data_IF_711964191225
#
_entry.id   IF_711964191225
#
_cell.length_a   1.000
_cell.length_b   1.000
_cell.length_c   1.000
_cell.angle_alpha   90.00
_cell.angle_beta   90.00
_cell.angle_gamma   90.00
#
_symmetry.space_group_name_H-M   'P 1'
#
loop_
_entity.id
_entity.type
_entity.pdbx_description
1 polymer ?
#
# COMPACT_ATOMS: atom_id res chain seq x y z
N UNK A 1 19.87 22.99 26.08
CA UNK A 1 18.64 21.72 25.83
C UNK A 1 17.72 21.42 26.31
N UNK A 2 16.86 20.98 25.64
CA UNK A 2 15.26 21.49 26.36
C UNK A 2 15.17 19.91 26.94
N UNK A 3 14.35 19.73 28.33
CA UNK A 3 13.73 18.82 29.21
C UNK A 3 13.58 17.67 28.59
N UNK A 4 13.00 17.57 27.10
CA UNK A 4 12.65 16.78 26.20
C UNK A 4 13.30 16.00 25.82
N UNK A 5 14.93 15.32 26.83
CA UNK A 5 15.79 14.35 26.49
C UNK A 5 15.09 13.07 27.16
N UNK A 6 14.17 12.92 27.57
CA UNK A 6 13.80 11.59 28.26
C UNK A 6 12.47 11.04 27.64
N UNK A 7 11.70 11.73 26.82
CA UNK A 7 10.57 11.49 26.42
C UNK A 7 10.27 10.36 25.61
N UNK A 8 9.22 9.25 25.43
CA UNK A 8 8.98 8.19 25.00
C UNK A 8 9.23 9.06 22.91
N UNK A 9 8.48 10.48 22.67
CA UNK A 9 8.63 10.56 21.90
C UNK A 9 9.73 11.21 21.24
N UNK A 10 10.88 11.78 22.09
CA UNK A 10 11.98 11.49 21.41
C UNK A 10 12.96 10.82 21.26
N UNK A 11 12.63 9.50 22.28
CA UNK A 11 13.36 7.77 22.54
C UNK A 11 12.70 7.54 20.64
N UNK A 12 11.46 7.81 20.63
CA UNK A 12 11.24 7.47 18.81
C UNK A 12 11.93 8.04 17.93
N UNK A 13 11.76 9.01 18.02
CA UNK A 13 12.32 9.98 16.99
C UNK A 13 14.31 9.64 17.12
N UNK A 14 14.51 9.32 17.93
CA UNK A 14 16.53 8.92 18.03
C UNK A 14 16.52 7.49 17.51
N UNK A 15 15.14 6.86 17.69
CA UNK A 15 15.54 5.25 17.14
C UNK A 15 14.71 4.93 15.80
N UNK A 16 14.35 6.37 14.82
CA UNK A 16 14.03 6.31 13.77
C UNK A 16 15.07 6.60 13.19
N UNK A 17 15.67 7.83 13.54
CA UNK A 17 16.54 8.35 12.81
C UNK A 17 18.16 8.03 12.54
N UNK A 18 19.06 8.10 11.80
CA UNK A 18 20.17 8.30 11.79
C UNK A 18 21.39 8.40 13.07
N UNK A 19 22.11 8.15 13.57
CA UNK A 19 22.51 8.98 14.86
C UNK A 19 22.55 10.24 14.76
N UNK A 20 22.40 10.81 15.55
CA UNK A 20 23.23 12.39 15.75
C UNK A 20 22.55 13.35 14.41
N UNK A 21 21.29 13.07 13.61
CA UNK A 21 21.14 13.62 12.68
C UNK A 21 19.76 14.29 13.21
N UNK A 22 19.29 14.22 14.07
CA UNK A 22 18.33 15.00 14.58
C UNK A 22 18.22 16.24 15.04
N UNK A 23 17.51 17.57 14.12
CA UNK A 23 17.32 18.76 14.24
C UNK A 23 16.46 18.69 14.58
N UNK A 24 15.95 19.36 15.92
CA UNK A 24 14.42 20.14 16.50
C UNK A 24 14.10 21.52 16.06
N UNK A 25 13.02 21.76 15.61
CA UNK A 25 12.35 22.75 15.19
C UNK A 25 11.23 23.39 15.91
N UNK A 26 11.11 24.45 16.55
CA UNK A 26 10.07 25.00 17.21
C UNK A 26 10.39 24.09 18.42
N UNK A 27 11.36 24.10 19.41
CA UNK A 27 11.49 23.44 20.86
C UNK A 27 11.14 24.23 21.84
N UNK A 28 11.31 25.35 21.45
CA UNK A 28 10.69 26.62 22.85
C UNK A 28 9.31 27.08 22.60
N UNK A 29 8.41 26.37 21.69
CA UNK A 29 7.10 26.98 21.24
C UNK A 29 6.50 25.69 22.69
N UNK A 30 5.60 26.81 23.30
CA UNK A 30 4.22 26.52 24.01
C UNK A 30 2.77 26.70 23.65
N UNK A 31 2.18 25.89 24.35
CA UNK A 31 0.67 26.72 24.30
C UNK A 31 0.75 28.01 24.72
N UNK A 32 -0.59 28.83 23.81
CA UNK A 32 -0.55 30.45 23.97
C UNK A 32 -1.86 30.38 24.86
N UNK A 33 -3.02 29.99 24.62
CA UNK A 33 -3.87 30.06 25.49
C UNK A 33 -3.90 30.09 27.26
N UNK A 34 -4.28 30.80 27.60
CA UNK A 34 -4.72 31.16 29.08
C UNK A 34 -5.88 30.33 30.19
N UNK A 35 -6.57 30.50 29.14
CA UNK A 35 -8.10 30.02 29.76
C UNK A 35 -8.08 28.90 30.37
N UNK A 36 -8.95 28.50 31.17
CA UNK A 36 -9.11 26.89 31.99
C UNK A 36 -7.94 26.44 32.82
N UNK A 37 -7.07 27.46 33.26
CA UNK A 37 -5.85 27.35 33.88
C UNK A 37 -4.78 26.83 33.09
N UNK A 38 -4.84 27.02 31.86
CA UNK A 38 -3.76 26.62 31.21
C UNK A 38 -2.42 27.99 31.59
N UNK A 39 -2.51 28.97 32.04
CA UNK A 39 -1.75 30.22 32.18
C UNK A 39 -0.77 29.52 33.46
N UNK A 40 -1.08 28.36 33.86
CA UNK A 40 -0.03 27.77 35.26
C UNK A 40 0.19 25.99 34.73
N UNK A 41 0.24 25.92 33.39
CA UNK A 41 0.36 24.56 33.05
C UNK A 41 1.75 24.69 31.76
N UNK A 42 2.93 23.56 32.70
CA UNK A 42 3.80 23.61 31.62
C UNK A 42 3.57 22.97 30.07
N UNK A 43 4.05 23.29 29.39
CA UNK A 43 3.39 22.32 27.75
C UNK A 43 4.84 22.33 26.90
N UNK A 44 6.46 21.89 27.17
CA UNK A 44 7.30 22.10 26.45
C UNK A 44 6.95 21.70 25.05
N UNK A 45 7.33 22.32 24.30
CA UNK A 45 7.63 21.76 22.68
C UNK A 45 5.57 21.99 22.20
N UNK A 46 4.82 22.13 23.27
CA UNK A 46 3.01 22.38 23.36
C UNK A 46 2.76 20.45 22.84
N UNK A 47 3.28 19.94 23.52
CA UNK A 47 3.38 18.46 23.48
C UNK A 47 3.69 17.40 21.83
N UNK A 48 4.19 18.25 20.99
CA UNK A 48 4.63 17.71 19.66
C UNK A 48 6.47 18.05 19.87
N UNK A 49 7.12 17.17 19.27
CA UNK A 49 8.53 17.75 18.81
C UNK A 49 8.64 17.24 17.45
N UNK A 50 9.10 18.23 16.82
CA UNK A 50 9.00 18.47 15.26
C UNK A 50 10.65 18.56 14.57
N UNK A 51 11.23 17.99 13.76
CA UNK A 51 12.12 18.28 13.14
C UNK A 51 12.28 17.41 12.27
N UNK A 52 14.05 17.65 11.37
CA UNK A 52 14.27 16.53 10.29
C UNK A 52 15.28 16.25 10.75
N UNK A 53 16.05 14.67 10.06
CA UNK A 53 16.78 14.52 10.04
C UNK A 53 16.89 13.50 9.11
N UNK A 54 18.04 12.31 8.70
CA UNK A 54 18.03 11.54 7.54
C UNK A 54 17.67 9.79 8.27
N UNK A 55 17.71 8.95 7.37
CA UNK A 55 16.93 8.15 7.60
C UNK A 55 18.24 7.13 6.45
N UNK A 56 18.80 6.40 6.55
CA UNK A 56 19.92 5.72 5.52
C UNK A 56 20.50 6.91 4.83
N UNK A 57 20.63 7.98 5.23
CA UNK A 57 21.05 9.32 4.96
C UNK A 57 20.39 10.26 3.73
N UNK A 58 18.71 9.24 3.38
CA UNK A 58 17.98 10.77 2.50
C UNK A 58 17.55 11.27 4.05
N UNK A 59 16.98 12.64 3.49
CA UNK A 59 16.28 13.66 4.57
C UNK A 59 15.23 13.33 4.27
N UNK A 60 14.73 13.59 5.84
CA UNK A 60 13.15 13.02 6.13
C UNK A 60 12.43 14.52 7.43
N UNK A 61 11.64 14.55 7.42
CA UNK A 61 10.92 15.05 8.65
C UNK A 61 10.55 14.44 9.47
N UNK A 62 10.25 14.79 10.29
CA UNK A 62 9.25 13.78 11.74
C UNK A 62 8.39 14.68 12.44
N UNK A 63 7.48 14.43 13.20
CA UNK A 63 7.09 14.95 14.34
C UNK A 63 6.37 14.09 15.37
N UNK A 64 6.92 13.47 16.72
CA UNK A 64 6.41 12.73 17.31
C UNK A 64 5.46 13.59 19.07
N UNK A 65 4.36 12.83 18.81
CA UNK A 65 3.79 13.23 19.72
C UNK A 65 3.57 13.09 21.27
N UNK A 66 3.97 13.86 22.21
CA UNK A 66 4.45 13.33 23.58
C UNK A 66 2.83 13.32 24.37
N UNK A 67 2.73 11.86 24.36
CA UNK A 67 1.56 11.71 25.60
C UNK A 67 1.78 12.27 27.26
N UNK A 68 2.82 12.90 27.13
CA UNK A 68 3.05 13.33 28.60
C UNK A 68 2.91 14.69 29.06
N UNK A 69 2.69 15.18 27.69
CA UNK A 69 2.13 16.26 27.85
C UNK A 69 0.92 17.00 27.06
N UNK A 70 -0.33 16.90 28.39
CA UNK A 70 -1.49 16.88 28.43
C UNK A 70 -2.00 15.78 27.69
N UNK A 71 -1.41 14.34 27.47
CA UNK A 71 -2.33 13.49 26.54
C UNK A 71 -2.08 13.70 24.82
N UNK A 72 -0.82 14.08 24.48
CA UNK A 72 -0.60 14.67 23.27
C UNK A 72 -1.51 15.22 22.59
N UNK A 73 -2.59 16.22 23.21
CA UNK A 73 -4.03 16.52 22.51
C UNK A 73 -3.59 17.35 21.66
N UNK A 74 -3.76 17.96 21.06
CA UNK A 74 -3.68 18.95 19.67
C UNK A 74 -4.45 20.05 20.01
N UNK A 75 -3.28 21.02 20.64
CA UNK A 75 -3.70 22.40 20.15
C UNK A 75 -3.63 22.96 19.42
N UNK A 76 -3.44 24.81 19.34
CA UNK A 76 -3.59 25.76 18.26
C UNK A 76 -2.20 25.23 17.85
N UNK A 77 -0.48 25.74 18.59
CA UNK A 77 0.42 25.45 18.70
C UNK A 77 0.80 24.82 18.17
N UNK A 78 0.58 23.36 19.02
CA UNK A 78 0.43 21.99 18.37
C UNK A 78 0.51 21.69 16.66
N UNK A 79 -0.81 22.15 16.58
CA UNK A 79 -1.16 22.00 14.90
C UNK A 79 -0.02 22.61 14.05
N UNK A 80 0.09 23.80 14.33
CA UNK A 80 0.66 24.99 13.65
C UNK A 80 1.93 24.54 13.74
N UNK A 81 2.82 23.73 14.42
CA UNK A 81 3.99 23.17 14.26
C UNK A 81 4.00 21.86 13.18
N UNK A 82 3.17 20.89 13.23
CA UNK A 82 2.61 19.77 12.28
C UNK A 82 2.87 20.92 11.17
N UNK A 83 1.97 21.58 10.91
CA UNK A 83 1.91 22.19 9.46
C UNK A 83 2.80 22.56 9.04
N UNK A 84 3.53 23.55 9.57
CA UNK A 84 4.75 24.27 9.54
C UNK A 84 5.91 23.34 8.64
N UNK A 85 5.61 21.88 9.62
CA UNK A 85 6.74 20.86 9.08
C UNK A 85 6.62 20.88 7.63
N UNK A 86 5.13 20.46 7.48
CA UNK A 86 4.46 20.18 5.96
C UNK A 86 4.97 21.51 5.39
N UNK A 87 5.18 22.78 5.33
CA UNK A 87 5.76 23.40 4.31
C UNK A 87 7.09 23.29 4.13
N UNK A 88 7.55 22.87 4.89
CA UNK A 88 9.43 23.16 4.85
C UNK A 88 9.59 21.16 4.12
N UNK A 89 8.80 20.32 4.41
CA UNK A 89 8.89 19.20 3.77
C UNK A 89 8.53 18.98 1.93
N UNK A 90 7.48 19.95 1.82
CA UNK A 90 7.02 20.02 0.73
C UNK A 90 7.79 21.24 -0.47
N UNK A 91 8.67 22.28 0.57
CA UNK A 91 9.36 23.22 -0.13
C UNK A 91 10.97 22.54 -0.73
N UNK A 92 11.36 21.29 0.33
CA UNK A 92 12.42 20.28 -0.05
C UNK A 92 12.50 19.15 -0.55
N UNK A 93 10.71 18.39 -0.99
CA UNK A 93 10.51 17.56 -1.77
C UNK A 93 11.51 16.34 -0.86
N UNK A 94 10.88 16.18 0.46
CA UNK A 94 11.48 15.47 1.37
C UNK A 94 10.35 14.99 1.98
N UNK A 95 10.26 13.35 2.68
CA UNK A 95 9.22 12.45 3.17
C UNK A 95 8.62 12.96 4.94
N UNK A 96 7.21 13.10 4.93
CA UNK A 96 6.83 13.35 6.39
C UNK A 96 6.71 12.04 6.68
N UNK A 97 7.00 12.00 8.51
CA UNK A 97 6.50 10.85 9.18
C UNK A 97 6.25 11.41 10.34
N UNK A 98 4.99 10.97 10.50
CA UNK A 98 3.99 10.82 11.87
C UNK A 98 4.18 10.24 12.57
N UNK A 99 4.76 9.96 13.94
CA UNK A 99 4.82 9.34 15.37
C UNK A 99 3.68 9.38 16.50
N UNK A 100 2.83 8.89 16.24
CA UNK A 100 1.12 9.52 16.89
C UNK A 100 0.94 8.57 18.23
N UNK A 101 0.91 9.73 19.13
CA UNK A 101 0.18 9.31 20.67
C UNK A 101 -0.94 10.44 20.86
N UNK A 102 -1.75 10.75 20.75
CA UNK A 102 -2.93 11.70 20.98
C UNK A 102 -4.67 11.35 21.32
N UNK A 103 -4.21 12.16 22.31
CA UNK A 103 -5.97 12.02 23.11
C UNK A 103 -7.24 12.67 22.03
N UNK A 104 -6.65 13.17 21.12
CA UNK A 104 -8.10 13.89 20.12
C UNK A 104 -7.58 15.49 20.37
N UNK A 105 -8.60 16.20 20.26
CA UNK A 105 -8.97 17.37 20.39
C UNK A 105 -8.20 18.30 22.01
N UNK A 106 -7.58 19.17 21.58
CA UNK A 106 -7.74 20.10 23.39
C UNK A 106 -8.36 20.93 23.65
N UNK A 107 -9.61 20.39 24.52
CA UNK A 107 -10.78 20.84 25.13
C UNK A 107 -10.82 22.68 25.47
N UNK A 108 -9.37 22.68 26.27
CA UNK A 108 -9.14 24.02 26.85
C UNK A 108 -8.96 25.04 25.88
N UNK A 109 -9.03 24.34 24.20
CA UNK A 109 -8.53 25.69 23.62
C UNK A 109 -9.65 25.40 22.55
N UNK A 110 -10.44 24.75 22.60
CA UNK A 110 -11.93 24.40 22.05
C UNK A 110 -11.66 24.67 20.20
N UNK A 111 -12.19 26.03 20.14
CA UNK A 111 -12.52 26.72 18.31
C UNK A 111 -10.99 26.87 17.57
N UNK A 112 -10.02 27.16 18.44
CA UNK A 112 -8.24 27.18 18.08
C UNK A 112 -7.50 25.89 17.75
N UNK A 113 -8.27 24.75 18.57
CA UNK A 113 -7.55 23.40 18.77
C UNK A 113 -8.48 22.40 17.07
N UNK A 114 -9.93 23.24 17.31
CA UNK A 114 -10.74 22.60 15.95
C UNK A 114 -10.03 23.06 14.58
N UNK A 115 -9.44 24.26 14.69
CA UNK A 115 -8.81 25.12 13.20
C UNK A 115 -7.79 24.61 12.98
N UNK A 116 -6.84 24.36 14.15
CA UNK A 116 -5.81 23.62 14.04
C UNK A 116 -5.90 22.38 13.10
N UNK A 117 -7.02 21.26 13.47
CA UNK A 117 -6.72 19.89 12.77
C UNK A 117 -6.93 20.53 11.51
N UNK A 118 -7.89 21.46 10.72
CA UNK A 118 -8.00 22.01 9.31
C UNK A 118 -6.73 22.06 9.05
N UNK A 119 -5.94 22.72 9.53
CA UNK A 119 -4.67 22.96 8.86
C UNK A 119 -3.71 22.21 8.73
N UNK A 120 -3.89 21.07 9.58
CA UNK A 120 -2.50 19.94 9.31
C UNK A 120 -3.87 19.14 8.27
N UNK A 121 -5.01 18.95 8.27
CA UNK A 121 -5.94 18.16 6.84
C UNK A 121 -4.92 18.78 6.11
N UNK A 122 -5.69 20.24 5.80
CA UNK A 122 -5.22 21.03 4.38
C UNK A 122 -3.85 20.85 4.14
N UNK A 123 -2.45 20.66 5.24
CA UNK A 123 -1.11 20.75 4.91
C UNK A 123 -0.61 18.96 4.07
N UNK A 124 -1.57 18.16 4.87
CA UNK A 124 -1.56 16.91 4.34
C UNK A 124 -2.30 16.64 3.07
N UNK A 125 -3.56 17.23 2.41
CA UNK A 125 -4.09 16.93 1.47
C UNK A 125 -3.24 17.53 0.15
N UNK A 126 -2.50 18.70 0.50
CA UNK A 126 -1.50 19.36 -0.72
C UNK A 126 -0.16 18.86 -0.50
N UNK A 127 0.14 17.90 0.66
CA UNK A 127 1.50 16.79 0.05
C UNK A 127 1.24 15.86 -0.44
N UNK A 128 -0.17 15.65 -0.59
CA UNK A 128 -0.50 13.98 -1.30
C UNK A 128 -0.26 13.79 -2.79
N UNK A 129 0.44 12.88 -3.09
CA UNK A 129 1.24 12.49 -4.11
C UNK A 129 2.24 13.98 -4.87
N UNK A 130 2.92 14.80 -3.59
CA UNK A 130 4.09 15.88 -3.82
C UNK A 130 5.31 15.06 -3.16
N UNK A 131 4.92 14.71 -1.55
CA UNK A 131 5.96 13.93 -0.44
C UNK A 131 5.45 12.58 -0.07
N UNK A 132 5.88 11.88 0.00
CA UNK A 132 5.49 10.56 0.91
C UNK A 132 4.97 10.98 1.95
N UNK A 133 4.16 10.33 2.89
CA UNK A 133 3.55 10.57 4.15
C UNK A 133 3.41 9.26 5.15
N UNK A 134 3.94 9.36 5.73
CA UNK A 134 3.90 7.81 6.64
C UNK A 134 3.44 8.60 8.28
N UNK A 135 2.19 7.02 8.72
CA UNK A 135 1.48 7.95 10.06
C UNK A 135 2.47 5.95 10.62
N UNK A 136 2.89 6.26 12.17
CA UNK A 136 2.79 5.24 13.15
C UNK A 136 2.40 5.80 14.31
N UNK A 137 1.51 5.00 14.47
CA UNK A 137 0.55 5.18 15.74
C UNK A 137 0.86 3.89 16.79
N UNK A 138 1.55 4.68 18.31
CA UNK A 138 2.02 3.96 19.04
C UNK A 138 1.07 3.93 20.20
N UNK A 139 0.11 4.72 20.45
CA UNK A 139 -0.78 4.69 21.43
C UNK A 139 -2.14 5.20 20.65
N UNK A 140 -2.75 6.21 21.64
CA UNK A 140 -3.62 6.62 21.34
C UNK A 140 -4.32 7.43 19.81
N UNK A 141 -4.69 7.43 18.84
CA UNK A 141 -5.00 8.36 17.53
C UNK A 141 -6.50 7.97 17.62
N UNK A 142 -7.30 9.24 18.21
CA UNK A 142 -9.02 9.04 18.03
C UNK A 142 -9.66 10.99 18.33
N UNK A 143 -10.67 9.77 17.74
CA UNK A 143 -11.63 11.23 16.80
C UNK A 143 -11.60 12.19 15.77
N UNK A 144 -10.88 13.30 15.85
CA UNK A 144 -10.55 13.85 14.81
C UNK A 144 -8.96 13.77 14.27
N UNK A 145 -8.18 13.28 15.25
CA UNK A 145 -6.64 12.80 14.64
C UNK A 145 -6.90 11.43 13.87
N UNK A 146 -7.88 10.45 13.84
CA UNK A 146 -8.19 9.31 13.19
C UNK A 146 -8.05 9.97 11.75
N UNK A 147 -8.28 10.51 11.62
CA UNK A 147 -8.47 11.13 9.64
C UNK A 147 -7.03 11.20 9.08
N UNK A 148 -5.78 11.79 9.97
CA UNK A 148 -4.70 11.65 9.93
C UNK A 148 -3.92 10.50 8.79
N UNK A 149 -3.96 9.48 9.60
CA UNK A 149 -3.46 7.99 9.29
C UNK A 149 -4.23 8.02 8.23
N UNK A 150 -6.03 8.14 8.02
CA UNK A 150 -6.31 7.70 6.38
C UNK A 150 -5.92 8.90 5.66
N UNK A 151 -5.54 9.76 5.36
CA UNK A 151 -4.83 10.80 4.51
C UNK A 151 -3.21 10.67 4.17
N UNK A 152 -2.68 10.21 5.02
CA UNK A 152 -1.41 9.46 4.48
C UNK A 152 -1.46 8.31 3.50
N UNK A 153 -0.61 7.97 3.45
CA UNK A 153 0.41 6.80 2.42
C UNK A 153 0.03 5.52 3.32
N UNK A 154 1.04 5.81 3.74
CA UNK A 154 1.61 4.27 4.67
C UNK A 154 1.25 4.59 6.13
N UNK A 155 0.07 4.10 6.81
CA UNK A 155 -0.20 3.60 8.21
C UNK A 155 0.54 2.06 9.08
N UNK A 156 1.02 2.85 9.97
CA UNK A 156 1.69 1.19 10.73
C UNK A 156 1.10 1.60 12.10
N UNK A 157 0.60 0.75 12.98
CA UNK A 157 0.28 0.43 14.27
C UNK A 157 0.82 -0.66 15.40
N UNK A 158 1.14 0.07 16.46
CA UNK A 158 1.53 -0.92 17.49
C UNK A 158 0.48 -1.58 17.99
N UNK A 159 1.01 -3.25 18.05
CA UNK A 159 -0.17 -4.17 18.08
C UNK A 159 -0.86 -4.26 19.39
N UNK A 160 -0.53 -4.14 20.54
CA UNK A 160 -1.37 -3.84 21.88
C UNK A 160 -1.93 -2.80 22.39
N UNK A 161 -1.35 -1.67 22.05
CA UNK A 161 -1.30 -0.02 22.78
C UNK A 161 -1.99 0.88 21.95
N UNK A 162 -1.79 0.28 20.67
CA UNK A 162 -1.76 1.25 19.82
C UNK A 162 -3.70 1.16 19.47
N UNK A 163 -4.30 2.37 19.26
CA UNK A 163 -6.22 2.50 18.99
C UNK A 163 -6.14 3.51 18.32
N UNK A 164 -6.93 3.06 16.91
CA UNK A 164 -7.27 4.11 15.85
C UNK A 164 -8.73 4.01 16.05
N UNK A 165 -9.68 5.26 16.16
CA UNK A 165 -10.73 5.20 16.03
C UNK A 165 -11.61 6.89 15.85
N UNK A 166 -12.38 6.95 15.08
CA UNK A 166 -13.27 8.31 14.54
C UNK A 166 -14.38 7.81 16.07
N UNK A 167 -14.85 7.09 16.04
CA UNK A 167 -15.86 6.64 17.09
C UNK A 167 -15.43 5.21 18.46
N UNK A 168 -15.46 5.62 19.73
CA UNK A 168 -15.26 4.58 20.17
C UNK A 168 -15.90 3.07 20.04
N UNK A 169 -15.13 2.09 20.36
CA UNK A 169 -16.11 0.71 20.12
C UNK A 169 -16.92 0.73 20.89
N UNK A 170 -17.24 1.06 22.04
CA UNK A 170 -17.93 1.40 23.50
C UNK A 170 -18.91 2.36 22.91
N UNK A 171 -19.12 3.17 22.23
CA UNK A 171 -20.10 3.92 21.81
C UNK A 171 -20.88 4.11 20.33
N UNK A 172 -20.36 2.83 20.10
CA UNK A 172 -20.96 2.45 18.96
C UNK A 172 -22.35 1.35 19.17
N UNK A 173 -23.56 1.44 18.45
CA UNK A 173 -24.52 1.16 18.54
C UNK A 173 -24.64 -0.24 18.76
N UNK A 174 -25.16 -1.43 19.41
CA UNK A 174 -24.74 -2.64 19.88
C UNK A 174 -23.59 -3.09 19.73
N UNK A 175 -22.44 -2.20 20.05
CA UNK A 175 -21.32 -2.51 20.27
C UNK A 175 -20.46 -2.59 21.95
N UNK A 176 -19.56 -3.35 21.93
CA UNK A 176 -18.41 -2.90 23.07
C UNK A 176 -17.27 -3.56 22.62
N UNK A 177 -15.94 -3.16 22.83
CA UNK A 177 -14.41 -3.44 23.36
C UNK A 177 -14.64 -5.18 22.85
N UNK A 178 -15.41 -5.74 24.18
CA UNK A 178 -15.25 -7.16 24.82
C UNK A 178 -15.95 -8.01 23.54
N UNK A 179 -16.71 -7.63 22.45
CA UNK A 179 -17.39 -8.05 21.57
C UNK A 179 -16.75 -7.89 20.08
N UNK A 180 -16.31 -6.59 19.93
CA UNK A 180 -15.50 -6.10 18.44
C UNK A 180 -15.02 -4.88 18.82
N UNK A 181 -13.48 -4.84 18.92
CA UNK A 181 -12.58 -3.70 19.51
C UNK A 181 -12.08 -3.17 17.85
N UNK A 182 -13.04 -2.31 17.23
CA UNK A 182 -12.69 -1.36 16.55
C UNK A 182 -11.62 -0.61 16.47
N UNK A 183 -10.94 -0.45 17.54
CA UNK A 183 -10.02 0.38 17.87
C UNK A 183 -8.45 -0.42 17.66
N UNK A 184 -8.50 -1.84 17.61
CA UNK A 184 -7.37 -2.73 17.75
C UNK A 184 -7.11 -2.29 16.31
N UNK A 185 -5.39 -2.86 16.13
CA UNK A 185 -4.97 -3.00 15.10
C UNK A 185 -5.16 -4.04 13.75
N UNK A 186 -5.67 -5.31 14.24
CA UNK A 186 -6.12 -6.24 13.73
C UNK A 186 -7.59 -6.21 13.34
N UNK A 187 -8.82 -5.12 13.57
CA UNK A 187 -9.29 -4.44 13.20
C UNK A 187 -9.12 -3.48 12.03
N UNK A 188 -8.46 -2.76 12.33
CA UNK A 188 -8.03 -1.62 11.43
C UNK A 188 -6.91 -2.18 10.20
N UNK A 189 -6.32 -2.98 10.46
CA UNK A 189 -5.83 -3.76 9.59
C UNK A 189 -6.60 -4.99 8.55
N UNK A 190 -7.04 -5.57 9.00
CA UNK A 190 -7.81 -7.04 8.47
C UNK A 190 -9.10 -6.37 8.22
N UNK A 191 -9.97 -5.65 8.46
CA UNK A 191 -11.55 -5.29 8.06
C UNK A 191 -11.02 -4.22 7.38
N UNK A 192 -10.92 -2.80 7.92
CA UNK A 192 -10.88 -1.38 7.55
C UNK A 192 -9.73 -1.15 6.52
N UNK A 193 -8.39 -1.83 6.52
CA UNK A 193 -7.58 -2.02 5.30
C UNK A 193 -7.31 -0.33 5.08
N UNK A 194 -6.79 0.06 6.70
CA UNK A 194 -5.85 1.28 6.82
C UNK A 194 -4.84 1.07 7.34
N UNK A 195 -4.08 -0.07 8.41
CA UNK A 195 -2.94 -0.66 8.50
C UNK A 195 -2.51 -1.31 7.52
N UNK A 196 -1.15 -0.67 7.30
CA UNK A 196 -0.20 -1.29 6.20
C UNK A 196 0.82 -2.71 7.26
N UNK A 197 0.85 -2.11 8.03
CA UNK A 197 1.82 -3.16 9.34
C UNK A 197 1.09 -3.27 10.63
N UNK A 198 1.16 -4.06 11.38
CA UNK A 198 0.90 -4.26 12.95
C UNK A 198 2.03 -4.95 13.29
N UNK A 199 2.81 -4.56 14.31
CA UNK A 199 3.51 -5.11 15.54
C UNK A 199 4.17 -4.17 16.73
N UNK A 200 5.18 -4.64 16.83
CA UNK A 200 6.06 -3.92 17.94
C UNK A 200 6.56 -2.27 17.58
N UNK A 201 6.87 -1.47 18.41
CA UNK A 201 7.35 -0.54 18.12
C UNK A 201 8.38 -0.76 17.51
N UNK A 202 9.80 -1.15 18.09
CA UNK A 202 10.83 -1.73 16.99
C UNK A 202 11.00 -2.12 15.78
N UNK A 203 9.56 -3.06 15.60
CA UNK A 203 9.72 -3.79 14.59
C UNK A 203 8.93 -2.10 13.58
N UNK A 204 8.02 -1.83 14.17
CA UNK A 204 7.54 -0.75 13.21
C UNK A 204 8.47 0.64 12.50
N UNK A 205 9.33 1.30 13.70
CA UNK A 205 10.40 2.00 13.30
C UNK A 205 11.55 1.12 12.00
N UNK A 206 11.80 0.04 12.41
CA UNK A 206 12.72 -0.55 11.10
C UNK A 206 11.71 -0.34 9.68
N UNK A 207 10.77 -1.29 10.26
CA UNK A 207 9.59 -1.26 8.90
C UNK A 207 9.88 -0.02 8.18
N UNK A 208 9.44 0.93 9.04
CA UNK A 208 9.41 2.75 8.17
C UNK A 208 11.26 2.87 7.42
N UNK A 209 11.97 2.28 8.25
CA UNK A 209 13.72 2.83 7.80
C UNK A 209 13.74 2.41 6.03
N UNK A 210 12.65 0.87 6.22
CA UNK A 210 13.42 0.02 5.02
C UNK A 210 12.09 0.51 4.00
N UNK A 211 11.30 0.81 4.08
CA UNK A 211 9.80 1.77 3.39
C UNK A 211 10.52 2.88 3.03
N UNK A 212 11.31 3.99 3.73
CA UNK A 212 12.35 4.95 3.17
C UNK A 212 13.39 4.81 2.23
N UNK A 213 14.02 3.75 2.87
CA UNK A 213 15.22 3.33 1.85
C UNK A 213 14.62 2.81 0.13
N UNK A 214 13.26 2.40 0.33
CA UNK A 214 12.83 2.00 -1.25
C UNK A 214 11.72 3.55 -1.74
N UNK A 215 11.57 3.86 -0.86
CA UNK A 215 10.68 5.05 -2.07
C UNK A 215 11.60 6.27 -2.34
N UNK A 216 10.80 6.67 -3.76
CA UNK A 216 11.62 7.93 -3.89
C UNK A 216 11.35 8.86 -2.78
N UNK A 217 12.26 10.22 -2.67
CA UNK A 217 12.29 11.45 -1.96
C UNK A 217 10.98 12.26 -2.05
N UNK A 218 10.21 12.43 -3.44
CA UNK A 218 8.97 13.06 -3.84
C UNK A 218 9.03 12.23 -5.13
N UNK A 219 7.66 13.08 -5.50
CA UNK A 219 7.29 12.83 -7.05
C UNK A 219 8.07 13.28 -8.34
N UNK A 220 9.17 14.04 -8.39
CA UNK A 220 10.02 14.12 -9.15
C UNK A 220 11.48 13.81 -8.80
N UNK A 221 11.51 12.66 -8.03
CA UNK A 221 12.89 12.17 -7.70
C UNK A 221 12.44 10.42 -7.89
N UNK A 222 13.72 9.62 -8.56
CA UNK A 222 13.26 8.03 -8.75
C UNK A 222 14.24 7.32 -7.80
N UNK A 223 13.14 6.06 -6.99
CA UNK A 223 14.39 5.73 -6.11
C UNK A 223 14.80 4.43 -6.96
N UNK A 224 15.97 4.66 -6.48
CA UNK A 224 17.02 3.61 -7.10
C UNK A 224 18.82 3.70 -6.24
N UNK A 225 19.14 2.36 -6.19
CA UNK A 225 19.85 1.60 -5.53
C UNK A 225 20.83 1.03 -6.50
N UNK A 226 21.55 0.55 -6.11
CA UNK A 226 23.06 0.44 -6.61
C UNK A 226 22.85 -1.55 -6.69
N UNK A 227 22.96 -2.08 -7.80
CA UNK A 227 22.13 -3.48 -7.74
C UNK A 227 23.59 -4.53 -8.03
N UNK A 228 23.36 -5.20 -6.70
CA UNK A 228 24.73 -6.47 -7.48
C UNK A 228 24.39 -7.64 -7.62
N UNK A 229 23.01 -7.69 -7.41
CA UNK A 229 22.48 -9.16 -8.31
C UNK A 229 22.46 -8.94 -9.89
N UNK A 230 22.52 -10.68 -10.08
CA UNK A 230 22.74 -11.14 -11.39
C UNK A 230 21.89 -10.92 -12.17
N UNK A 231 21.85 -9.89 -13.07
CA UNK A 231 20.47 -9.52 -14.54
C UNK A 231 19.69 -10.91 -14.94
N UNK A 232 20.52 -11.43 -14.86
CA UNK A 232 20.03 -13.04 -15.60
C UNK A 232 20.00 -14.08 -15.05
N UNK A 233 19.89 -13.60 -13.45
CA UNK A 233 19.28 -15.07 -12.48
C UNK A 233 18.45 -15.51 -12.76
N UNK A 234 18.36 -17.04 -13.06
CA UNK A 234 17.57 -18.07 -13.28
C UNK A 234 16.78 -17.91 -11.88
N UNK A 235 15.72 -18.00 -11.98
CA UNK A 235 14.45 -18.37 -10.64
C UNK A 235 13.89 -19.69 -10.99
N UNK A 236 14.63 -21.07 -10.56
CA UNK A 236 14.31 -22.17 -10.69
C UNK A 236 13.38 -22.77 -10.27
N UNK A 237 12.81 -22.21 -8.78
CA UNK A 237 11.85 -22.51 -8.10
C UNK A 237 10.33 -21.58 -8.70
N UNK A 238 10.55 -20.82 -9.35
CA UNK A 238 9.33 -19.77 -9.99
C UNK A 238 8.08 -20.74 -9.88
N UNK A 239 7.90 -21.63 -10.59
CA UNK A 239 6.56 -22.03 -11.46
C UNK A 239 5.80 -22.52 -9.82
N UNK A 240 6.53 -23.12 -8.86
CA UNK A 240 6.40 -23.87 -7.77
C UNK A 240 5.57 -22.72 -6.71
N UNK A 241 6.19 -21.12 -6.88
CA UNK A 241 5.34 -20.35 -6.35
C UNK A 241 4.54 -19.32 -7.17
N UNK A 242 3.48 -19.62 -7.87
CA UNK A 242 2.81 -19.19 -8.62
C UNK A 242 1.23 -18.99 -7.79
N UNK A 243 1.30 -20.05 -6.53
CA UNK A 243 -0.14 -19.97 -5.56
C UNK A 243 0.54 -18.48 -4.70
N UNK A 244 1.56 -18.40 -4.12
CA UNK A 244 1.90 -17.59 -2.97
C UNK A 244 2.94 -16.60 -3.84
N UNK A 245 2.19 -15.39 -4.42
CA UNK A 245 2.54 -14.38 -5.32
C UNK A 245 4.00 -13.20 -4.45
N UNK A 246 3.48 -13.82 -3.04
CA UNK A 246 4.43 -13.00 -1.90
C UNK A 246 6.20 -13.60 -2.11
N UNK A 247 6.39 -15.00 -1.95
CA UNK A 247 7.38 -15.75 -1.92
C UNK A 247 8.10 -15.14 -3.85
N UNK A 248 6.79 -15.54 -5.00
CA UNK A 248 7.34 -15.34 -6.06
C UNK A 248 7.78 -13.99 -6.11
N UNK A 249 7.28 -13.19 -6.09
CA UNK A 249 7.97 -11.35 -6.27
C UNK A 249 9.32 -11.57 -5.54
N UNK A 250 9.48 -11.86 -4.49
CA UNK A 250 10.41 -12.23 -3.40
C UNK A 250 11.76 -12.56 -3.90
N UNK A 251 11.23 -13.76 -5.02
CA UNK A 251 12.42 -14.18 -5.78
C UNK A 251 12.77 -13.93 -6.50
N UNK A 252 12.34 -12.82 -7.49
CA UNK A 252 11.96 -11.62 -8.64
C UNK A 252 12.95 -10.85 -8.30
N UNK A 253 12.80 -10.44 -7.51
CA UNK A 253 13.58 -9.00 -6.87
C UNK A 253 15.23 -9.04 -6.60
N UNK A 254 15.68 -8.26 -6.76
CA UNK A 254 17.43 -8.25 -5.96
C UNK A 254 17.61 -8.54 -4.64
N UNK A 255 18.42 -9.40 -4.22
CA UNK A 255 18.78 -9.73 -3.24
C UNK A 255 17.62 -10.47 -2.51
N UNK A 256 16.47 -10.84 -3.12
CA UNK A 256 15.32 -11.15 -1.81
C UNK A 256 14.32 -9.66 -1.59
N UNK A 257 14.94 -8.48 -1.83
CA UNK A 257 14.52 -7.12 -1.23
C UNK A 257 12.86 -7.14 -1.79
N UNK A 258 12.00 -7.03 -0.33
CA UNK A 258 10.21 -7.35 -0.75
C UNK A 258 9.93 -6.55 0.83
N UNK A 259 8.71 -5.90 -0.12
CA UNK A 259 7.66 -5.02 1.11
C UNK A 259 6.17 -4.94 1.24
N UNK A 260 5.89 -6.13 1.69
CA UNK A 260 4.65 -6.11 1.44
C UNK A 260 3.44 -4.99 2.10
N UNK A 261 2.53 -4.03 1.47
CA UNK A 261 1.47 -3.38 2.19
C UNK A 261 0.34 -3.96 2.54
N UNK A 262 -0.22 -3.69 3.53
CA UNK A 262 -1.65 -4.25 3.83
C UNK A 262 -2.14 -6.00 4.01
N UNK A 263 -0.88 -6.40 4.19
CA UNK A 263 -1.05 -7.39 3.99
C UNK A 263 -1.76 -8.75 4.25
N UNK A 264 -2.38 -7.99 5.44
CA UNK A 264 -3.81 -8.61 6.36
C UNK A 264 -5.31 -8.29 5.47
N UNK A 265 -5.07 -7.36 4.96
CA UNK A 265 -6.26 -6.61 4.09
C UNK A 265 -6.59 -7.05 2.41
N UNK A 266 -7.32 -8.05 2.17
CA UNK A 266 -7.40 -8.45 0.74
C UNK A 266 -6.59 -9.19 0.87
N UNK A 267 -6.12 -10.60 1.26
CA UNK A 267 -5.19 -11.16 1.14
C UNK A 267 -5.05 -11.90 -0.49
N UNK A 268 -6.34 -12.12 -0.72
CA UNK A 268 -6.06 -12.61 -2.26
C UNK A 268 -5.33 -11.64 -3.40
N UNK A 269 -4.92 -10.38 -2.99
CA UNK A 269 -4.11 -9.54 -3.69
C UNK A 269 -3.19 -9.15 -2.78
N UNK A 270 -1.50 -9.57 -3.79
CA UNK A 270 -0.56 -8.84 -2.92
C UNK A 270 -0.19 -7.42 -3.84
N UNK A 271 0.36 -6.38 -2.96
CA UNK A 271 0.89 -5.19 -3.11
C UNK A 271 2.12 -5.00 -2.49
N UNK A 272 3.14 -5.03 -2.71
CA UNK A 272 4.34 -4.34 -2.58
C UNK A 272 5.41 -3.91 -3.54
N UNK A 273 6.82 -3.57 -2.44
CA UNK A 273 8.02 -2.54 -3.23
C UNK A 273 8.48 -4.37 -3.29
N UNK A 274 9.28 -4.47 -4.27
CA UNK A 274 10.24 -4.68 -5.09
C UNK A 274 11.43 -4.05 -5.70
N UNK A 275 12.65 -4.75 -5.88
CA UNK A 275 13.83 -3.70 -6.52
C UNK A 275 14.06 -4.67 -7.62
N UNK A 276 14.27 -4.48 -8.87
CA UNK A 276 14.33 -4.73 -10.21
C UNK A 276 15.89 -3.62 -10.64
N UNK A 277 17.11 -4.07 -11.22
CA UNK A 277 18.01 -3.72 -11.29
C UNK A 277 18.30 -2.33 -10.46
N UNK A 278 18.58 -2.41 -9.11
CA UNK A 278 18.26 -1.79 -8.51
C UNK A 278 16.95 -0.48 -8.22
N UNK A 279 16.10 -0.38 -9.15
CA UNK A 279 14.86 0.90 -9.71
C UNK A 279 14.01 -0.07 -8.58
N UNK A 280 13.03 0.83 -7.59
CA UNK A 280 11.86 0.40 -6.92
C UNK A 280 11.23 0.08 -8.12
N UNK A 281 10.42 -0.93 -7.44
CA UNK A 281 9.21 -1.68 -8.81
C UNK A 281 7.85 -2.02 -7.63
N UNK A 282 6.63 -1.32 -8.28
CA UNK A 282 5.46 -1.42 -7.05
C UNK A 282 4.90 -2.75 -7.85
N UNK A 283 3.83 -3.73 -6.92
CA UNK A 283 3.72 -4.90 -7.88
C UNK A 283 2.86 -5.70 -7.37
N UNK A 284 1.45 -5.46 -7.93
CA UNK A 284 -0.01 -6.32 -7.77
C UNK A 284 0.00 -7.34 -8.45
N UNK A 285 0.12 -8.60 -7.50
CA UNK A 285 -0.39 -9.96 -8.08
C UNK A 285 -1.44 -10.83 -7.34
N UNK A 286 -2.26 -11.66 -7.99
CA UNK A 286 -3.46 -12.05 -7.40
C UNK A 286 -2.58 -13.52 -6.44
N UNK A 287 -3.12 -13.42 -4.95
CA UNK A 287 -2.64 -14.71 -4.20
C UNK A 287 -3.47 -15.76 -4.17
N UNK A 288 -3.69 -17.29 -4.31
CA UNK A 288 -4.55 -18.00 -4.30
C UNK A 288 -4.30 -19.39 -2.51
N UNK A 289 -2.60 -19.28 -2.66
CA UNK A 289 -2.42 -19.40 -1.41
C UNK A 289 -1.44 -18.92 -0.38
N UNK A 290 -0.90 -19.05 0.98
CA UNK A 290 0.08 -18.28 1.54
C UNK A 290 0.52 -19.73 2.93
N UNK A 291 1.51 -19.67 2.42
CA UNK A 291 2.90 -21.01 2.84
C UNK A 291 3.30 -20.09 4.20
N UNK A 292 3.67 -21.34 5.09
CA UNK A 292 4.24 -20.93 6.16
C UNK A 292 6.25 -21.39 6.31
N UNK A 293 6.63 -20.64 6.93
CA UNK A 293 8.01 -21.01 7.18
C UNK A 293 8.51 -22.73 7.37
N UNK A 294 7.65 -23.71 7.57
CA UNK A 294 7.77 -24.56 7.27
C UNK A 294 7.44 -25.42 6.07
N UNK A 295 6.90 -24.60 4.60
CA UNK A 295 6.47 -25.05 3.43
C UNK A 295 5.21 -25.46 2.92
N UNK A 296 4.55 -25.57 3.93
CA UNK A 296 3.04 -25.74 4.27
C UNK A 296 1.76 -24.58 4.37
N UNK A 297 0.89 -25.28 3.58
CA UNK A 297 -0.56 -23.72 2.57
C UNK A 297 -0.72 -24.53 4.70
N UNK A 298 -0.62 -22.49 4.95
CA UNK A 298 -1.11 -21.86 5.59
C UNK A 298 -2.71 -21.47 5.86
N UNK A 299 -2.90 -20.66 4.56
CA UNK A 299 -4.15 -20.32 3.88
C UNK A 299 -4.55 -20.93 2.88
N UNK A 300 -5.51 -20.72 2.06
CA UNK A 300 -5.95 -21.38 1.05
C UNK A 300 -7.10 -20.06 0.09
N UNK A 301 -7.11 -19.39 -0.59
CA UNK A 301 -7.85 -18.49 -1.41
C UNK A 301 -8.50 -19.30 -2.64
N UNK A 302 -9.47 -19.10 -3.21
CA UNK A 302 -10.15 -19.83 -4.48
C UNK A 302 -9.49 -19.25 -6.03
N UNK A 303 -8.89 -18.30 -5.35
CA UNK A 303 -8.28 -17.82 -6.86
C UNK A 303 -9.02 -16.66 -7.72
N UNK A 304 -10.16 -16.12 -6.76
CA UNK A 304 -11.01 -14.85 -7.60
C UNK A 304 -10.28 -13.73 -6.82
N UNK A 305 -10.40 -12.65 -7.53
CA UNK A 305 -10.61 -11.55 -6.70
C UNK A 305 -11.93 -10.85 -6.06
N UNK A 306 -11.64 -10.13 -5.05
CA UNK A 306 -12.23 -10.08 -3.70
C UNK A 306 -12.25 -8.20 -4.51
N UNK A 307 -13.68 -7.66 -4.32
CA UNK A 307 -13.79 -6.41 -3.71
C UNK A 307 -12.87 -5.42 -2.49
N UNK A 308 -12.37 -6.25 -2.21
CA UNK A 308 -11.35 -5.36 -0.77
C UNK A 308 -9.83 -5.50 -1.93
N UNK A 309 -9.60 -6.77 -2.36
CA UNK A 309 -8.29 -6.80 -2.97
C UNK A 309 -8.22 -5.80 -4.37
N UNK A 310 -9.50 -5.79 -4.78
CA UNK A 310 -9.42 -4.49 -5.87
C UNK A 310 -9.03 -3.34 -5.62
N UNK A 311 -9.68 -2.93 -4.44
CA UNK A 311 -9.24 -1.27 -4.00
C UNK A 311 -7.92 -1.45 -3.50
N UNK A 312 -7.66 -2.04 -2.72
CA UNK A 312 -6.11 -2.45 -2.24
C UNK A 312 -5.30 -2.09 -3.38
N UNK A 313 -5.38 -3.00 -4.36
CA UNK A 313 -4.75 -2.58 -5.60
C UNK A 313 -4.84 -1.50 -6.43
N UNK A 314 -6.19 -0.91 -6.34
CA UNK A 314 -6.55 0.24 -7.20
C UNK A 314 -5.57 1.71 -6.28
N UNK A 315 -5.48 1.60 -5.10
CA UNK A 315 -5.16 2.43 -4.30
C UNK A 315 -3.48 2.71 -4.18
N UNK A 316 -2.92 1.59 -4.40
CA UNK A 316 -1.84 1.42 -5.13
C UNK A 316 -1.07 1.39 -6.08
N UNK A 317 -1.52 1.01 -6.90
CA UNK A 317 -1.24 1.54 -8.70
C UNK A 317 -1.57 3.29 -8.87
N UNK A 318 -2.28 4.05 -8.19
CA UNK A 318 -2.44 5.32 -7.79
C UNK A 318 -1.03 5.77 -6.89
N UNK A 319 -0.89 5.37 -6.13
CA UNK A 319 0.82 5.50 -5.10
C UNK A 319 1.39 5.57 -6.18
N UNK A 320 1.96 4.43 -7.19
CA UNK A 320 2.74 4.46 -7.78
C UNK A 320 3.05 5.17 -9.18
N UNK A 321 1.70 5.61 -9.55
CA UNK A 321 1.41 6.67 -10.59
C UNK A 321 1.81 7.73 -9.98
N UNK A 322 1.68 8.42 -9.00
CA UNK A 322 1.98 9.96 -8.65
C UNK A 322 3.29 9.64 -8.20
N UNK A 323 3.92 9.05 -7.69
CA UNK A 323 5.20 8.70 -7.75
C UNK A 323 6.35 8.21 -8.53
N UNK A 324 5.77 8.28 -9.92
CA UNK A 324 7.06 7.71 -11.24
C UNK A 324 7.32 6.22 -10.72
N UNK A 325 6.67 5.23 -10.14
CA UNK A 325 7.42 3.98 -10.05
C UNK A 325 6.80 2.95 -11.02
N UNK A 326 7.30 2.25 -11.79
CA UNK A 326 6.63 1.71 -12.20
C UNK A 326 6.01 0.15 -11.94
N UNK A 327 5.13 -0.44 -12.39
CA UNK A 327 4.15 -1.44 -11.77
C UNK A 327 4.63 -2.64 -12.52
N UNK A 328 4.65 -3.62 -11.65
CA UNK A 328 4.35 -4.96 -11.85
C UNK A 328 3.25 -5.73 -11.55
N UNK A 329 2.86 -6.36 -12.83
CA UNK A 329 1.50 -7.02 -12.21
C UNK A 329 1.53 -9.08 -12.71
N UNK A 330 1.73 -9.48 -11.56
CA UNK A 330 1.03 -11.13 -11.64
C UNK A 330 -0.05 -11.52 -11.43
N UNK A 331 -0.57 -12.06 -13.13
CA UNK A 331 -1.90 -12.15 -13.12
C UNK A 331 -1.76 -14.00 -13.07
N UNK A 332 -2.95 -14.06 -11.59
CA UNK A 332 -3.53 -15.29 -11.58
C UNK A 332 -4.96 -15.46 -11.12
N UNK A 333 -6.02 -15.48 -12.47
CA UNK A 333 -7.09 -14.75 -11.43
C UNK A 333 -8.37 -15.41 -12.28
N UNK A 334 -9.29 -16.03 -11.31
CA UNK A 334 -10.26 -17.17 -12.02
C UNK A 334 -11.68 -16.32 -12.31
N UNK A 335 -11.77 -15.44 -11.82
CA UNK A 335 -12.95 -14.37 -12.29
C UNK A 335 -13.03 -13.43 -10.65
N UNK A 336 -14.36 -12.72 -10.54
CA UNK A 336 -14.41 -11.77 -9.58
C UNK A 336 -14.89 -13.09 -8.11
N UNK A 337 -15.15 -13.03 -7.21
CA UNK A 337 -15.51 -13.23 -5.67
C UNK A 337 -17.01 -13.00 -5.38
N UNK A 338 -17.67 -14.17 -5.68
CA UNK A 338 -18.99 -14.68 -5.99
C UNK A 338 -19.70 -14.32 -4.07
N UNK A 339 -19.79 -13.56 -3.82
CA UNK A 339 -20.65 -13.38 -2.30
C UNK A 339 -21.02 -12.16 -2.06
N UNK A 340 -22.13 -12.58 -1.61
CA UNK A 340 -23.17 -11.16 -0.90
C UNK A 340 -22.20 -10.12 -0.41
N UNK A 341 -20.78 -10.04 0.18
CA UNK A 341 -20.14 -9.18 1.11
C UNK A 341 -19.56 -8.83 0.01
N UNK A 342 -18.72 -9.09 -1.08
CA UNK A 342 -18.07 -8.75 -1.92
C UNK A 342 -18.91 -8.15 -3.13
N UNK A 343 -19.82 -8.51 -3.47
CA UNK A 343 -21.07 -7.46 -3.88
C UNK A 343 -21.28 -6.42 -3.74
N UNK A 344 -21.54 -5.89 -2.63
CA UNK A 344 -22.14 -5.06 -2.00
C UNK A 344 -20.58 -3.85 -2.74
N UNK A 345 -19.42 -4.00 -3.25
CA UNK A 345 -18.95 -2.73 -3.35
C UNK A 345 -18.12 -3.61 -4.58
N UNK A 346 -17.99 -4.55 -5.09
CA UNK A 346 -17.07 -5.16 -6.72
C UNK A 346 -17.62 -4.26 -7.39
N UNK A 347 -18.30 -4.14 -8.21
CA UNK A 347 -18.57 -3.05 -9.37
C UNK A 347 -17.87 -1.76 -8.63
N UNK A 348 -17.84 -1.12 -8.06
CA UNK A 348 -17.40 0.67 -7.42
C UNK A 348 -15.65 -0.21 -7.46
N UNK A 349 -15.26 -0.98 -6.92
CA UNK A 349 -13.98 -1.26 -6.46
C UNK A 349 -13.12 -1.91 -7.75
N UNK A 350 -13.95 -3.01 -8.51
CA UNK A 350 -13.31 -3.39 -9.99
C UNK A 350 -12.94 -1.98 -10.88
N UNK A 351 -14.33 -1.26 -10.92
CA UNK A 351 -14.12 0.22 -11.29
C UNK A 351 -13.00 1.46 -11.25
N UNK A 352 -12.55 0.94 -10.23
CA UNK A 352 -11.79 1.80 -9.28
C UNK A 352 -10.40 1.25 -10.01
N UNK A 353 -10.13 0.07 -9.73
CA UNK A 353 -8.76 -0.99 -10.30
C UNK A 353 -8.66 -0.77 -12.19
N UNK A 354 -9.75 -0.63 -12.21
CA UNK A 354 -9.61 -0.40 -13.99
C UNK A 354 -9.40 0.91 -14.10
N UNK A 355 -9.72 2.12 -12.95
CA UNK A 355 -9.36 3.53 -14.18
C UNK A 355 -7.95 3.55 -13.06
N UNK A 356 -7.72 2.94 -12.54
CA UNK A 356 -6.29 3.26 -11.68
C UNK A 356 -5.17 2.61 -13.25
N UNK A 357 -5.13 1.71 -13.28
CA UNK A 357 -4.34 0.95 -14.76
C UNK A 357 -4.42 1.84 -15.80
N UNK A 358 -5.80 2.34 -16.43
CA UNK A 358 -5.74 3.15 -17.14
C UNK A 358 -5.39 4.39 -17.25
N UNK A 359 -5.40 5.20 -16.27
CA UNK A 359 -4.65 6.33 -16.30
C UNK A 359 -3.45 6.09 -15.90
N UNK A 360 -2.89 5.37 -15.47
CA UNK A 360 -1.49 5.41 -14.86
C UNK A 360 -0.31 5.72 -15.96
N UNK A 361 0.22 5.93 -16.11
CA UNK A 361 1.21 6.74 -17.37
C UNK A 361 2.75 6.53 -16.76
N UNK A 362 2.97 5.58 -15.48
CA UNK A 362 4.16 4.94 -15.39
C UNK A 362 4.40 3.60 -16.28
N UNK A 363 5.38 3.14 -16.15
CA UNK A 363 5.82 1.64 -17.09
C UNK A 363 5.01 0.46 -16.80
N UNK A 364 4.20 -0.49 -17.24
CA UNK A 364 3.57 -1.24 -16.60
C UNK A 364 3.66 -2.44 -17.51
N UNK A 365 4.03 -3.93 -16.85
CA UNK A 365 4.25 -4.76 -17.51
C UNK A 365 3.58 -5.93 -16.53
N UNK A 366 2.62 -6.97 -17.25
CA UNK A 366 1.79 -7.89 -16.91
C UNK A 366 2.58 -9.10 -17.10
N UNK A 367 2.74 -10.07 -16.18
CA UNK A 367 2.60 -11.31 -16.35
C UNK A 367 1.82 -12.62 -16.07
N UNK A 368 1.53 -13.00 -16.97
CA UNK A 368 0.00 -14.21 -16.19
C UNK A 368 0.78 -15.42 -16.35
N UNK A 369 0.65 -15.59 -15.17
CA UNK A 369 1.25 -17.07 -14.64
C UNK A 369 0.62 -18.39 -14.48
N UNK A 370 -1.02 -18.02 -14.70
CA UNK A 370 -2.14 -19.35 -14.36
C UNK A 370 -2.95 -18.55 -15.18
N UNK A 371 -4.17 -18.88 -14.31
CA UNK A 371 -5.85 -18.65 -14.81
C UNK A 371 -5.57 -17.02 -14.96
N UNK A 372 -6.41 -16.62 -16.41
CA UNK A 372 -6.66 -15.27 -16.04
C UNK A 372 -8.28 -15.10 -17.45
N UNK A 373 -9.15 -14.95 -16.20
CA UNK A 373 -10.38 -15.47 -16.91
C UNK A 373 -11.55 -14.13 -16.48
N UNK A 374 -12.13 -13.83 -17.82
CA UNK A 374 -13.22 -12.90 -18.19
C UNK A 374 -12.92 -11.17 -17.52
N UNK A 375 -13.83 -10.54 -17.09
CA UNK A 375 -13.23 -8.89 -16.71
C UNK A 375 -12.39 -8.74 -15.35
N UNK A 376 -12.14 -10.13 -14.51
CA UNK A 376 -11.05 -10.18 -13.65
C UNK A 376 -9.86 -10.15 -14.43
N UNK A 377 -9.93 -11.01 -15.27
CA UNK A 377 -8.21 -10.64 -15.76
C UNK A 377 -8.35 -9.22 -16.91
N UNK A 378 -9.14 -8.91 -16.84
CA UNK A 378 -8.82 -7.65 -17.96
C UNK A 378 -8.34 -6.58 -16.88
N UNK A 379 -9.01 -6.23 -15.69
CA UNK A 379 -9.27 -5.46 -14.98
C UNK A 379 -7.25 -5.80 -14.54
N UNK A 380 -6.70 -6.60 -14.20
CA UNK A 380 -5.70 -6.65 -13.39
C UNK A 380 -4.80 -6.29 -14.93
N UNK A 381 -4.68 -5.46 -15.47
CA UNK A 381 -3.58 -4.91 -15.98
C UNK A 381 -3.21 -5.58 -17.07
N UNK A 382 -4.25 -5.80 -17.88
CA UNK A 382 -3.99 -6.39 -19.42
C UNK A 382 -3.92 -5.65 -20.04
N UNK A 383 -3.29 -5.96 -21.65
CA UNK A 383 -3.20 -5.39 -22.70
C UNK A 383 -4.06 -4.38 -23.30
N UNK A 384 -5.15 -4.73 -22.99
CA UNK A 384 -6.83 -3.56 -23.44
C UNK A 384 -7.30 -2.93 -22.69
N UNK A 385 -6.72 -3.00 -21.09
CA UNK A 385 -6.51 -1.19 -20.47
C UNK A 385 -5.31 -0.64 -19.97
N UNK A 386 -4.71 -0.97 -20.83
CA UNK A 386 -2.64 -0.13 -21.41
C UNK A 386 -1.74 -0.60 -20.77
N UNK A 387 -1.63 -1.62 -20.39
CA UNK A 387 -0.41 -2.68 -19.89
C UNK A 387 0.85 -2.33 -21.47
N UNK A 388 1.70 -2.12 -20.97
CA UNK A 388 3.04 -1.74 -22.46
C UNK A 388 3.38 -3.21 -22.67
N UNK A 389 3.61 -3.90 -22.12
CA UNK A 389 3.83 -5.15 -22.24
C UNK A 389 3.27 -6.38 -21.05
N UNK A 390 3.09 -7.39 -22.11
CA UNK A 390 2.45 -8.95 -21.61
C UNK A 390 3.04 -10.21 -21.74
N UNK A 391 3.69 -10.74 -20.59
CA UNK A 391 4.16 -11.92 -20.78
C UNK A 391 3.21 -12.69 -20.58
N UNK A 392 3.82 -13.98 -20.77
CA UNK A 392 2.60 -15.17 -20.05
C UNK A 392 3.75 -16.73 -20.11
N UNK A 393 3.43 -17.33 -19.40
CA UNK A 393 4.18 -19.03 -18.86
C UNK A 393 2.93 -20.08 -20.16
N UNK A 394 4.34 -21.07 -20.33
CA UNK A 394 3.69 -21.73 -21.41
C UNK A 394 2.42 -22.52 -20.92
N UNK A 395 2.04 -22.81 -19.49
CA UNK A 395 1.13 -23.14 -18.89
C UNK A 395 0.07 -22.08 -18.68
N UNK A 396 -0.21 -21.16 -19.25
CA UNK A 396 -1.46 -20.10 -18.75
C UNK A 396 -2.64 -20.57 -19.51
N UNK A 397 -3.99 -20.14 -18.93
CA UNK A 397 -4.76 -19.95 -19.64
C UNK A 397 -5.67 -19.04 -19.68
N UNK A 398 -5.92 -18.21 -20.79
CA UNK A 398 -6.16 -16.82 -20.91
C UNK A 398 -7.72 -17.34 -22.13
N UNK A 399 -8.71 -16.69 -21.26
CA UNK A 399 -10.51 -16.70 -21.84
C UNK A 399 -11.04 -16.19 -21.05
N UNK A 400 -12.22 -15.97 -21.53
CA UNK A 400 -13.18 -15.82 -21.06
C UNK A 400 -13.63 -16.25 -19.67
N UNK A 401 -13.65 -17.62 -19.63
CA UNK A 401 -13.72 -18.88 -18.49
C UNK A 401 -13.46 -19.85 -18.83
N UNK A 402 -13.39 -20.81 -17.64
CA UNK A 402 -13.12 -21.88 -17.44
C UNK A 402 -14.28 -23.24 -18.77
N UNK A 403 -12.85 -23.94 -19.82
CA UNK A 403 -13.61 -24.54 -20.59
C UNK A 403 -14.52 -25.37 -20.36
N UNK A 404 -15.09 -25.98 -19.08
CA UNK A 404 -16.10 -26.90 -19.29
C UNK A 404 -17.14 -25.88 -18.93
N UNK A 405 -17.06 -24.80 -18.01
CA UNK A 405 -18.38 -23.94 -17.91
C UNK A 405 -19.02 -23.37 -19.17
N UNK A 406 -17.40 -23.13 -19.92
CA UNK A 406 -18.34 -22.28 -21.69
C UNK A 406 -18.97 -23.74 -22.24
N UNK A 407 -18.09 -24.83 -22.19
CA UNK A 407 -19.05 -26.13 -22.86
C UNK A 407 -20.60 -26.34 -22.70
N UNK A 408 -20.09 -26.53 -21.16
CA UNK A 408 -21.94 -26.22 -20.50
C UNK A 408 -22.90 -25.18 -20.55
N UNK A 409 -22.31 -24.04 -21.01
CA UNK A 409 -23.35 -22.69 -21.59
C UNK A 409 -23.67 -22.94 -22.91
N UNK A 410 -22.64 -23.64 -23.78
CA UNK A 410 -22.48 -23.58 -25.34
C UNK A 410 -23.49 -24.36 -25.47
N UNK A 411 -23.66 -25.88 -24.70
CA UNK A 411 -23.89 -27.11 -25.05
C UNK A 411 -24.92 -27.82 -24.33
N UNK A 412 -25.84 -26.77 -23.85
CA UNK A 412 -26.88 -27.10 -23.00
C UNK A 412 -28.07 -27.97 -23.31
N UNK A 413 -28.13 -28.72 -22.19
CA UNK A 413 -28.70 -29.94 -22.48
C UNK A 413 -28.28 -31.33 -23.26
N UNK A 414 -26.74 -31.29 -23.49
CA UNK A 414 -26.22 -32.39 -24.02
C UNK A 414 -25.41 -33.00 -22.93
N UNK A 415 -25.44 -34.67 -23.06
CA UNK A 415 -24.54 -35.50 -22.39
C UNK A 415 -23.06 -35.33 -21.54
N UNK A 416 -22.96 -35.78 -20.58
CA UNK A 416 -21.55 -35.75 -19.89
C UNK A 416 -20.20 -35.76 -20.88
N UNK A 417 -20.76 -36.58 -21.77
CA UNK A 417 -19.51 -37.01 -23.14
C UNK A 417 -19.01 -36.13 -23.88
N UNK A 418 -20.25 -35.47 -24.27
CA UNK A 418 -20.41 -34.36 -25.23
C UNK A 418 -19.56 -32.97 -24.53
N UNK A 419 -20.11 -32.63 -23.46
CA UNK A 419 -19.51 -31.58 -22.74
C UNK A 419 -18.31 -32.12 -22.53
N UNK A 420 -17.85 -32.87 -22.47
CA UNK A 420 -16.06 -32.81 -21.74
C UNK A 420 -15.72 -32.97 -23.18
N UNK A 421 -16.04 -33.11 -24.26
CA UNK A 421 -15.16 -33.29 -25.54
C UNK A 421 -15.36 -31.71 -26.29
N UNK A 422 -16.37 -31.26 -26.03
CA UNK A 422 -16.39 -29.65 -26.30
C UNK A 422 -15.65 -28.70 -25.23
N UNK A 423 -15.45 -29.26 -23.96
CA UNK A 423 -14.82 -28.67 -23.35
C UNK A 423 -13.14 -28.56 -23.44
N UNK A 424 -12.78 -29.31 -23.79
CA UNK A 424 -11.65 -29.81 -24.35
C UNK A 424 -11.03 -29.05 -26.02
N UNK A 425 -12.21 -29.23 -26.96
CA UNK A 425 -11.72 -28.64 -27.94
C UNK A 425 -11.87 -26.50 -27.39
N UNK A 426 -12.74 -26.44 -26.62
CA UNK A 426 -12.58 -25.39 -25.97
C UNK A 426 -11.32 -24.40 -25.57
N UNK A 427 -10.74 -25.65 -24.57
CA UNK A 427 -9.63 -25.22 -23.90
C UNK A 427 -8.37 -25.31 -24.88
N UNK A 428 -8.20 -25.94 -26.30
CA UNK A 428 -7.30 -25.88 -27.37
C UNK A 428 -7.35 -24.61 -27.93
N UNK A 429 -8.87 -24.13 -28.35
CA UNK A 429 -9.09 -23.36 -29.21
C UNK A 429 -9.21 -21.95 -28.73
N UNK A 430 -9.46 -21.67 -27.69
CA UNK A 430 -9.63 -20.22 -26.88
C UNK A 430 -8.62 -20.09 -25.54
N UNK A 431 -9.12 -20.70 -24.78
CA UNK A 431 -8.02 -20.81 -23.58
C UNK A 431 -6.74 -20.80 -23.45
N UNK A 432 -6.12 -21.60 -24.57
CA UNK A 432 -4.91 -21.76 -24.52
C UNK A 432 -3.70 -20.45 -24.76
N UNK A 433 -2.67 -20.74 -24.15
CA UNK A 433 -1.67 -19.18 -24.17
C UNK A 433 -1.00 -18.90 -25.54
N UNK A 434 -1.08 -20.15 -26.44
CA UNK A 434 -0.66 -19.62 -27.91
C UNK A 434 -1.93 -18.95 -28.61
N UNK A 435 -3.02 -19.30 -28.06
CA UNK A 435 -4.25 -18.89 -28.81
C UNK A 435 -4.13 -16.97 -28.79
N UNK A 436 -3.86 -16.87 -27.27
CA UNK A 436 -3.91 -15.48 -27.16
C UNK A 436 -2.68 -14.84 -27.84
N UNK A 437 -1.67 -14.79 -27.66
CA UNK A 437 -0.20 -14.92 -28.47
C UNK A 437 -0.69 -14.21 -29.74
N UNK A 438 -1.23 -15.59 -30.52
CA UNK A 438 -1.91 -15.44 -32.07
C UNK A 438 -2.51 -14.45 -32.27
N UNK A 439 -3.35 -13.99 -31.00
CA UNK A 439 -4.28 -12.61 -31.45
C UNK A 439 -3.98 -10.92 -31.08
N UNK A 440 -2.33 -11.51 -30.26
CA UNK A 440 -1.34 -9.86 -29.59
C UNK A 440 -1.92 -9.82 -28.27
N UNK A 441 -2.53 -10.23 -27.28
CA UNK A 441 -3.19 -10.24 -26.29
C UNK A 441 -1.62 -10.95 -25.55
N UNK A 442 -0.70 -11.67 -25.82
CA UNK A 442 0.46 -11.72 -25.19
C UNK A 442 1.24 -11.29 -26.20
N UNK A 443 2.45 -10.50 -25.59
CA UNK A 443 3.69 -10.11 -26.68
C UNK A 443 4.69 -11.18 -26.63
N UNK A 444 4.94 -12.34 -25.74
CA UNK A 444 5.96 -13.36 -25.35
C UNK A 444 5.81 -14.13 -24.55
N UNK A 445 5.27 -15.81 -25.27
CA UNK A 445 5.52 -16.77 -23.89
C UNK A 445 6.86 -16.80 -23.45
N UNK A 446 7.04 -17.18 -22.03
CA UNK A 446 8.31 -16.96 -21.37
C UNK A 446 8.47 -18.08 -20.60
N UNK A 447 9.21 -19.11 -20.67
CA UNK A 447 9.67 -20.12 -19.60
C UNK A 447 9.93 -19.37 -18.19
N UNK A 448 9.11 -19.86 -16.93
CA UNK A 448 8.86 -19.41 -15.28
C UNK A 448 10.36 -18.62 -14.75
N UNK A 449 11.65 -19.95 -15.00
CA UNK A 449 12.53 -19.08 -14.82
C UNK A 449 13.29 -17.97 -15.44
N UNK A 450 13.15 -17.66 -16.66
CA UNK A 450 13.64 -16.46 -17.10
C UNK A 450 12.78 -15.44 -17.11
N UNK A 451 11.49 -15.35 -16.42
CA UNK A 451 10.62 -14.25 -15.80
C UNK A 451 11.60 -13.08 -15.26
N UNK A 452 12.43 -13.22 -14.56
CA UNK A 452 13.45 -11.74 -13.91
C UNK A 452 13.71 -11.03 -15.06
N UNK A 453 14.77 -11.45 -15.87
CA UNK A 453 14.85 -10.66 -16.94
C UNK A 453 14.50 -10.59 -17.96
N UNK A 454 13.23 -11.26 -18.55
CA UNK A 454 12.17 -10.10 -19.69
C UNK A 454 11.58 -8.95 -18.74
N UNK A 455 11.15 -9.55 -17.63
CA UNK A 455 10.51 -7.88 -16.41
C UNK A 455 11.43 -6.83 -16.45
N UNK A 456 13.01 -7.45 -16.24
CA UNK A 456 13.71 -6.28 -16.24
C UNK A 456 14.21 -5.56 -17.71
N UNK A 457 14.04 -5.97 -18.93
CA UNK A 457 14.34 -5.91 -20.07
C UNK A 457 13.53 -4.97 -20.62
N UNK A 458 11.78 -5.51 -20.12
CA UNK A 458 10.78 -4.93 -20.20
C UNK A 458 10.92 -3.02 -19.69
N UNK A 459 11.37 -3.36 -18.50
CA UNK A 459 11.33 -2.08 -17.58
C UNK A 459 12.40 -1.02 -18.14
N UNK A 460 13.80 -1.38 -18.85
CA UNK A 460 14.64 -1.05 -19.55
C UNK A 460 14.18 -0.14 -20.50
N UNK A 461 13.89 -0.89 -21.46
CA UNK A 461 13.05 -0.68 -22.60
C UNK A 461 12.46 0.60 -22.48
N UNK A 462 11.35 0.35 -21.28
CA UNK A 462 10.12 1.28 -20.94
C UNK A 462 10.84 2.88 -20.09
N UNK A 463 11.96 3.11 -19.72
CA UNK A 463 12.36 3.46 -18.91
C UNK A 463 12.49 5.22 -19.69
N UNK A 464 12.47 5.52 -20.66
CA UNK A 464 11.94 6.76 -21.49
C UNK A 464 10.87 6.66 -22.01
N UNK A 465 9.41 6.11 -21.46
CA UNK A 465 8.30 5.87 -21.67
C UNK A 465 7.71 7.45 -21.50
N UNK A 466 6.85 7.83 -22.44
CA UNK A 466 6.19 9.02 -22.04
C UNK A 466 4.82 8.92 -22.56
N UNK A 467 3.50 9.12 -21.69
CA UNK A 467 2.57 9.24 -21.93
C UNK A 467 1.79 10.22 -21.29
N UNK A 468 0.90 10.98 -22.01
CA UNK A 468 0.12 12.27 -21.29
C UNK A 468 -1.04 11.97 -21.63
N UNK A 469 -1.78 11.85 -20.15
CA UNK A 469 -3.12 11.61 -20.10
C UNK A 469 -4.17 13.38 -19.80
N UNK A 470 -5.25 13.49 -19.95
CA UNK A 470 -5.94 14.70 -20.22
C UNK A 470 -6.23 15.34 -18.74
N UNK A 471 -6.09 16.66 -18.23
CA UNK A 471 -6.15 17.09 -17.30
C UNK A 471 -7.17 16.94 -16.43
N UNK A 472 -6.89 17.31 -15.69
CA UNK A 472 -8.40 17.40 -14.36
C UNK A 472 -9.31 15.70 -14.30
N UNK A 473 -9.03 14.64 -14.50
CA UNK A 473 -9.45 13.63 -14.38
C UNK A 473 -10.25 13.69 -12.81
N UNK A 474 -10.97 13.52 -12.58
CA UNK A 474 -12.05 13.57 -11.28
C UNK A 474 -11.86 12.02 -10.62
N UNK A 475 -11.48 10.94 -11.32
CA UNK A 475 -11.96 9.24 -11.32
C UNK A 475 -13.26 9.27 -11.90
N UNK A 476 -13.49 7.66 -11.51
CA UNK A 476 -14.58 7.29 -11.53
C UNK A 476 -15.38 6.68 -10.19
N UNK A 477 -14.59 6.87 -8.89
CA UNK A 477 -14.96 6.54 -7.53
C UNK A 477 -14.70 7.74 -6.29
#
# INVERSE_FOLDING_TARGET
MSNTAQSLASTRIASLLDENSFVEIGGQVTARSTDFNMAGMETPSDGVITGYGVINGSLVYVYSQDASVMGGTIGEMHAKKIARLYEFAQKTGAPVIGLVDCAGMRLQEATDALNGFGEIYMAQAMASGVIPQITAVFGTCVGGMALIPAMTDFTFMESKNGKLFVNSPNALDGNHVSKCDTASADFQGEEAGLVDFAGTEEEILGQIRNLVSMLPANNEDEAYTECEDDLNRACADLANCAGDTGILLSQLSDNGIYFETKAAYGKDVVTAFIQLNGATVGAVANRSEIYGEDGTVKEKMDGTLSARGAKKAADFVNFCDAFCIPVLTITNVTGFKATKCSERTMAKNAAALTAAFANATVPKVNVVVGKAYGSAYVVMNSKSIGADMVFAWPNAEIGMMDAKSAAKIMYEGSDAATINEKAAEYATLQNNVTSAARRGYVDTIIEPEDTRKYVIGAFEMLYTKREDRPDRKHGTV
#
